data_IF_173994655302
#
_entry.id   IF_173994655302
#
_cell.length_a   1.000
_cell.length_b   1.000
_cell.length_c   1.000
_cell.angle_alpha   90.00
_cell.angle_beta   90.00
_cell.angle_gamma   90.00
#
_symmetry.space_group_name_H-M   'P 1'
#
loop_
_entity.id
_entity.type
_entity.pdbx_description
1 polymer ?
#
# COMPACT_ATOMS: atom_id res chain seq x y z
N UNK A 1 -28.45 27.01 -105.93
CA UNK A 1 -29.02 25.84 -105.20
C UNK A 1 -27.81 24.76 -105.61
N UNK A 2 -27.98 24.40 -104.17
CA UNK A 2 -27.01 22.91 -104.22
C UNK A 2 -25.99 22.66 -104.63
N UNK A 3 -24.66 22.87 -103.28
CA UNK A 3 -24.20 21.49 -102.88
C UNK A 3 -23.37 20.65 -103.45
N UNK A 4 -21.96 20.81 -103.11
CA UNK A 4 -21.13 19.00 -102.78
C UNK A 4 -20.87 18.37 -104.61
N UNK A 5 -19.79 17.83 -104.51
CA UNK A 5 -18.42 17.40 -103.22
C UNK A 5 -17.43 16.79 -104.64
N UNK A 6 -16.23 17.06 -104.27
CA UNK A 6 -15.26 16.16 -104.28
C UNK A 6 -13.63 16.53 -104.94
N UNK A 7 -12.75 15.79 -104.60
CA UNK A 7 -11.33 15.31 -103.82
C UNK A 7 -10.13 15.30 -103.92
N UNK A 8 -9.11 15.77 -103.12
CA UNK A 8 -7.76 15.82 -103.30
C UNK A 8 -7.08 16.14 -104.54
N UNK A 9 -5.63 16.94 -103.98
CA UNK A 9 -4.71 16.13 -103.33
C UNK A 9 -3.34 17.37 -102.36
N UNK A 10 -3.55 17.06 -101.28
CA UNK A 10 -1.75 17.93 -101.02
C UNK A 10 -1.00 17.31 -99.66
N UNK A 11 0.10 16.68 -99.96
CA UNK A 11 1.09 16.18 -99.40
C UNK A 11 1.14 17.30 -97.76
N UNK A 12 0.70 17.03 -96.51
CA UNK A 12 1.59 17.80 -95.60
C UNK A 12 1.93 16.66 -94.09
N UNK A 13 3.06 17.62 -93.92
CA UNK A 13 4.21 16.62 -93.10
C UNK A 13 3.54 16.31 -91.76
N UNK A 14 3.32 15.45 -90.96
CA UNK A 14 2.97 15.19 -89.33
C UNK A 14 3.82 15.08 -88.69
N UNK A 15 3.92 16.49 -87.06
CA UNK A 15 4.45 16.70 -86.52
C UNK A 15 4.76 15.68 -85.62
N UNK A 16 5.95 16.26 -85.14
CA UNK A 16 6.90 15.15 -84.13
C UNK A 16 5.82 15.26 -82.65
N UNK A 17 5.69 14.52 -81.73
CA UNK A 17 4.89 14.15 -80.29
C UNK A 17 6.30 15.46 -79.50
N UNK A 18 5.77 16.14 -79.03
CA UNK A 18 6.57 17.08 -78.01
C UNK A 18 6.55 15.87 -76.61
N UNK A 19 7.74 15.69 -76.36
CA UNK A 19 7.89 15.36 -74.75
C UNK A 19 7.22 16.48 -74.06
N UNK A 20 6.15 15.86 -72.79
CA UNK A 20 6.60 16.53 -71.44
C UNK A 20 7.82 16.75 -70.80
N UNK A 21 7.72 17.60 -70.47
CA UNK A 21 8.79 18.17 -69.51
C UNK A 21 8.20 17.62 -68.18
N UNK A 22 9.40 16.60 -67.84
CA UNK A 22 8.99 15.61 -66.18
C UNK A 22 9.46 16.34 -64.66
N UNK A 23 8.82 17.51 -64.28
CA UNK A 23 9.26 18.19 -63.16
C UNK A 23 9.08 17.67 -61.94
N UNK A 24 10.60 17.17 -61.55
CA UNK A 24 10.92 16.84 -60.32
C UNK A 24 10.83 18.04 -58.80
N UNK A 25 10.13 17.55 -58.14
CA UNK A 25 9.95 18.36 -57.40
C UNK A 25 11.48 17.93 -55.75
N UNK A 26 12.21 19.17 -55.45
CA UNK A 26 12.89 19.15 -54.51
C UNK A 26 12.22 18.75 -53.39
N UNK A 27 12.98 18.01 -52.33
CA UNK A 27 12.32 17.57 -50.57
C UNK A 27 12.01 19.39 -50.26
N UNK A 28 10.92 19.50 -49.30
CA UNK A 28 10.32 20.63 -48.93
C UNK A 28 10.10 20.06 -47.46
N UNK A 29 10.93 21.00 -46.35
CA UNK A 29 11.20 21.21 -44.82
C UNK A 29 9.40 21.19 -44.34
N UNK A 30 8.88 21.30 -45.27
CA UNK A 30 7.16 22.29 -44.92
C UNK A 30 6.74 20.34 -44.44
N UNK A 31 6.80 19.22 -45.40
CA UNK A 31 6.77 17.89 -44.96
C UNK A 31 6.65 16.86 -43.51
N UNK A 32 7.81 17.94 -42.90
CA UNK A 32 8.09 17.47 -41.43
C UNK A 32 7.27 18.11 -40.71
N UNK A 33 6.39 19.69 -40.88
CA UNK A 33 5.57 19.73 -40.13
C UNK A 33 4.27 19.32 -40.43
N UNK A 34 4.01 18.67 -41.75
CA UNK A 34 2.59 18.25 -41.86
C UNK A 34 2.21 17.13 -41.14
N UNK A 35 1.04 17.03 -40.75
CA UNK A 35 0.69 16.08 -39.18
C UNK A 35 0.33 14.86 -40.00
N UNK A 36 0.36 14.56 -41.17
CA UNK A 36 0.24 13.41 -41.86
C UNK A 36 2.09 12.54 -42.06
N UNK A 37 2.91 13.33 -42.06
CA UNK A 37 3.81 12.72 -42.60
C UNK A 37 5.36 13.52 -41.57
N UNK A 38 5.47 14.50 -40.77
CA UNK A 38 5.82 14.26 -39.31
C UNK A 38 6.26 13.42 -38.73
N UNK A 39 5.15 12.01 -38.16
CA UNK A 39 5.90 11.31 -37.76
C UNK A 39 7.47 10.03 -38.01
N UNK A 40 7.82 10.35 -39.68
CA UNK A 40 8.37 9.47 -40.23
C UNK A 40 9.58 9.96 -41.49
N UNK A 41 8.95 10.91 -41.54
CA UNK A 41 9.40 11.63 -43.01
C UNK A 41 10.91 12.68 -42.13
N UNK A 42 11.93 12.74 -43.05
CA UNK A 42 13.28 13.68 -42.64
C UNK A 42 13.84 13.81 -43.94
N UNK A 43 14.62 14.67 -44.01
CA UNK A 43 15.70 15.24 -45.20
C UNK A 43 16.77 13.99 -45.50
N UNK A 44 16.93 13.84 -46.75
CA UNK A 44 17.92 12.56 -46.84
C UNK A 44 19.41 13.31 -47.47
N UNK A 45 20.20 12.78 -46.80
CA UNK A 45 21.91 13.05 -46.97
C UNK A 45 21.96 12.54 -48.10
N UNK A 46 21.16 12.13 -49.65
CA UNK A 46 21.25 11.79 -50.36
C UNK A 46 21.21 12.32 -51.67
N UNK A 47 21.00 13.81 -51.07
CA UNK A 47 20.76 15.02 -52.02
C UNK A 47 19.31 15.61 -51.74
N UNK A 48 18.86 16.99 -52.46
CA UNK A 48 17.55 17.79 -52.29
C UNK A 48 16.72 17.25 -52.90
N UNK A 49 16.69 15.46 -53.47
CA UNK A 49 15.44 15.36 -54.27
C UNK A 49 15.02 14.45 -53.95
N UNK A 50 15.59 13.74 -52.72
CA UNK A 50 15.14 12.79 -51.55
C UNK A 50 14.47 12.87 -50.03
N UNK A 51 14.09 12.30 -49.73
CA UNK A 51 13.03 12.05 -48.10
C UNK A 51 13.58 10.53 -48.06
N UNK A 52 13.94 11.11 -46.74
CA UNK A 52 14.64 10.03 -45.68
C UNK A 52 13.25 9.06 -45.03
N UNK A 53 12.74 7.78 -44.74
CA UNK A 53 11.95 7.44 -43.97
C UNK A 53 12.52 6.94 -42.71
N UNK A 54 12.52 7.74 -41.63
CA UNK A 54 13.01 7.11 -40.32
C UNK A 54 12.06 5.45 -40.03
N UNK A 55 11.01 5.29 -40.26
CA UNK A 55 10.24 4.35 -39.45
C UNK A 55 11.38 2.86 -40.57
N UNK A 56 11.31 3.25 -41.92
CA UNK A 56 11.98 2.19 -42.86
C UNK A 56 13.32 2.39 -42.89
N UNK A 57 14.00 3.02 -42.45
CA UNK A 57 15.54 3.50 -42.75
C UNK A 57 15.40 3.57 -43.98
N UNK A 58 14.96 4.28 -44.92
CA UNK A 58 15.43 4.47 -46.67
C UNK A 58 15.33 5.68 -47.15
N UNK A 59 15.68 6.23 -48.23
CA UNK A 59 15.65 7.21 -49.49
C UNK A 59 15.04 7.29 -50.19
N UNK A 60 14.08 7.98 -50.67
CA UNK A 60 12.96 7.64 -51.82
C UNK A 60 12.96 9.46 -52.33
N UNK A 61 13.06 8.94 -53.95
CA UNK A 61 12.86 10.10 -54.58
C UNK A 61 11.84 10.62 -54.47
N UNK A 62 11.70 12.41 -54.10
CA UNK A 62 10.73 13.29 -54.24
C UNK A 62 9.90 13.51 -55.60
N UNK A 63 10.35 13.01 -56.83
CA UNK A 63 9.50 12.70 -57.92
C UNK A 63 8.35 13.24 -58.16
N UNK A 64 7.46 12.88 -57.59
CA UNK A 64 5.71 13.65 -57.85
C UNK A 64 5.36 14.45 -56.49
N UNK A 65 6.60 15.03 -55.71
CA UNK A 65 6.26 15.44 -54.49
C UNK A 65 5.28 14.52 -53.46
N UNK A 66 3.89 15.02 -52.99
CA UNK A 66 3.28 14.49 -51.64
C UNK A 66 2.91 13.10 -51.93
N UNK A 67 2.65 13.08 -53.24
CA UNK A 67 1.85 11.12 -54.09
C UNK A 67 2.99 10.77 -53.72
N UNK A 68 4.31 10.95 -53.41
CA UNK A 68 5.00 9.53 -53.30
C UNK A 68 5.15 9.52 -51.68
N UNK A 69 4.95 9.89 -51.17
CA UNK A 69 5.12 10.54 -49.46
C UNK A 69 3.39 9.55 -49.08
N UNK A 70 2.69 9.71 -49.92
CA UNK A 70 1.24 8.91 -49.71
C UNK A 70 1.70 7.59 -49.86
N UNK A 71 1.69 7.16 -51.36
CA UNK A 71 2.25 5.63 -51.80
C UNK A 71 3.32 5.10 -50.40
N UNK A 72 4.30 5.72 -50.21
CA UNK A 72 5.06 5.14 -49.15
C UNK A 72 4.46 4.98 -47.94
N UNK A 73 3.41 5.60 -46.99
CA UNK A 73 2.98 5.65 -46.27
C UNK A 73 1.62 4.34 -46.25
N UNK A 74 1.38 4.29 -47.34
CA UNK A 74 0.35 2.95 -47.65
C UNK A 74 0.97 1.43 -48.18
N UNK A 75 2.59 1.65 -48.27
CA UNK A 75 2.98 0.62 -48.63
C UNK A 75 3.53 -0.37 -47.48
N UNK A 76 2.74 -1.99 -47.51
CA UNK A 76 2.72 -2.65 -47.11
C UNK A 76 4.11 -3.02 -45.99
N UNK A 77 5.27 -2.68 -46.41
CA UNK A 77 6.49 -2.30 -45.66
C UNK A 77 6.42 -1.43 -44.25
N UNK A 78 6.06 -0.27 -44.90
CA UNK A 78 5.94 0.81 -43.92
C UNK A 78 4.79 0.61 -43.32
N UNK A 79 4.00 0.06 -43.73
CA UNK A 79 2.91 -0.03 -42.15
C UNK A 79 2.85 -1.46 -41.55
N UNK A 80 3.87 -2.58 -42.16
CA UNK A 80 3.84 -3.57 -41.00
C UNK A 80 5.05 -2.86 -39.93
N UNK A 81 6.08 -2.12 -40.05
CA UNK A 81 6.99 -1.70 -39.71
C UNK A 81 6.18 -0.64 -38.48
N UNK A 82 5.78 0.06 -38.81
CA UNK A 82 4.97 1.30 -37.84
C UNK A 82 4.09 0.51 -36.72
N UNK A 83 3.48 -0.28 -37.36
CA UNK A 83 2.48 -1.30 -36.20
C UNK A 83 3.33 -1.98 -35.32
N UNK A 84 4.35 -2.77 -36.02
CA UNK A 84 5.23 -3.38 -34.69
C UNK A 84 5.86 -2.21 -33.87
N UNK A 85 6.59 -1.23 -34.56
CA UNK A 85 7.02 -0.31 -33.70
C UNK A 85 5.91 0.01 -32.27
N UNK A 86 4.34 0.40 -32.43
CA UNK A 86 3.51 0.69 -31.64
C UNK A 86 3.39 -0.33 -30.56
N UNK A 87 3.52 -1.20 -31.48
CA UNK A 87 3.06 -2.81 -30.34
C UNK A 87 4.58 -3.13 -29.33
N UNK A 88 5.58 -2.46 -29.91
CA UNK A 88 6.90 -2.35 -28.17
C UNK A 88 6.64 -1.40 -27.23
N UNK A 89 6.35 -2.07 -26.47
CA UNK A 89 6.58 -1.07 -24.82
C UNK A 89 7.61 -0.37 -25.01
N UNK A 90 7.56 0.85 -24.26
CA UNK A 90 8.84 1.60 -24.54
C UNK A 90 9.67 1.10 -23.33
N UNK A 91 10.79 1.69 -22.76
CA UNK A 91 11.89 0.95 -21.68
C UNK A 91 11.57 1.03 -20.61
N UNK A 92 10.73 2.66 -20.69
CA UNK A 92 9.90 3.35 -19.26
C UNK A 92 8.46 2.90 -18.67
N UNK A 93 7.96 2.12 -19.84
CA UNK A 93 6.58 1.09 -18.97
C UNK A 93 7.37 -0.07 -18.62
N UNK A 94 8.31 -0.51 -18.85
CA UNK A 94 9.23 -1.72 -18.18
C UNK A 94 9.73 -1.48 -16.74
N UNK A 95 10.27 0.00 -16.75
CA UNK A 95 10.41 0.16 -14.99
C UNK A 95 9.31 -0.21 -14.57
N UNK A 96 9.74 -1.15 -13.21
CA UNK A 96 8.86 -0.81 -11.89
C UNK A 96 8.89 0.48 -11.62
N UNK A 97 7.54 0.66 -11.38
CA UNK A 97 6.96 1.97 -10.96
C UNK A 97 6.87 1.34 -9.40
N UNK A 98 8.28 1.90 -9.11
CA UNK A 98 8.39 1.92 -7.41
C UNK A 98 7.94 3.11 -7.43
N UNK A 99 6.69 2.65 -6.45
CA UNK A 99 6.10 3.26 -5.24
C UNK A 99 7.14 4.01 -4.55
N UNK A 100 7.72 4.80 -5.11
CA UNK A 100 8.66 5.80 -4.44
C UNK A 100 8.36 6.50 -2.96
N UNK A 101 8.44 6.10 -2.19
CA UNK A 101 7.34 6.37 -0.74
C UNK A 101 7.80 7.84 -0.47
N UNK A 102 6.98 8.60 -0.53
CA UNK A 102 7.00 9.59 -0.71
C UNK A 102 7.60 10.47 0.59
N UNK A 103 8.10 11.99 0.20
CA UNK A 103 9.30 12.27 1.49
C UNK A 103 8.64 12.42 2.73
N UNK A 104 6.99 12.52 2.49
CA UNK A 104 6.29 12.64 3.52
C UNK A 104 6.07 11.28 4.81
N UNK A 105 5.88 9.65 3.76
CA UNK A 105 5.96 8.92 4.27
C UNK A 105 7.07 8.21 5.18
N UNK A 106 8.52 8.98 4.66
CA UNK A 106 9.48 8.85 5.09
C UNK A 106 9.81 9.82 6.65
N UNK A 107 9.11 10.61 6.72
CA UNK A 107 9.00 11.42 7.84
C UNK A 107 7.73 10.85 8.66
N UNK A 108 6.51 10.32 8.23
CA UNK A 108 5.75 9.28 9.32
C UNK A 108 6.77 8.33 9.92
N UNK A 109 6.92 7.32 9.12
CA UNK A 109 7.67 5.60 9.09
C UNK A 109 8.91 6.94 10.56
N UNK A 110 9.72 7.48 10.08
CA UNK A 110 10.37 7.86 11.46
C UNK A 110 10.09 8.59 12.90
N UNK A 111 9.13 9.09 12.94
CA UNK A 111 8.10 9.63 13.60
C UNK A 111 7.84 8.36 14.68
N UNK A 112 6.75 7.35 13.78
CA UNK A 112 6.84 6.05 14.37
C UNK A 112 7.48 5.05 14.98
N UNK A 113 8.66 5.36 14.62
CA UNK A 113 10.34 4.59 14.64
C UNK A 113 10.15 5.12 16.14
N UNK A 114 10.10 6.54 16.03
CA UNK A 114 10.71 7.41 17.49
C UNK A 114 9.72 6.83 18.49
N UNK A 115 8.59 7.13 18.64
CA UNK A 115 7.63 6.76 19.42
C UNK A 115 7.46 5.23 19.96
N UNK A 116 7.73 4.56 19.11
CA UNK A 116 8.07 2.90 19.22
C UNK A 116 9.05 2.67 20.07
N UNK A 117 10.31 3.21 19.82
CA UNK A 117 11.48 3.45 20.58
C UNK A 117 11.00 3.68 22.08
N UNK A 118 10.62 4.88 22.17
CA UNK A 118 9.86 5.56 23.45
C UNK A 118 9.18 4.67 24.52
N UNK A 119 8.48 3.69 23.97
CA UNK A 119 7.33 2.88 24.73
C UNK A 119 7.98 1.44 24.65
N UNK A 120 8.51 0.96 23.75
CA UNK A 120 10.10 -0.58 24.25
C UNK A 120 10.18 -0.35 25.15
N UNK A 121 11.25 0.81 25.39
CA UNK A 121 11.86 1.02 26.78
C UNK A 121 11.39 1.47 28.22
N UNK A 122 9.61 2.11 27.81
CA UNK A 122 9.28 2.43 29.10
C UNK A 122 9.87 3.58 29.07
N UNK A 123 10.48 4.46 28.12
CA UNK A 123 10.38 6.08 28.43
C UNK A 123 9.42 6.72 28.54
N UNK A 124 9.75 7.92 29.74
CA UNK A 124 8.84 8.77 29.47
C UNK A 124 8.39 9.49 28.33
N UNK A 125 7.30 9.85 27.54
CA UNK A 125 6.71 10.53 26.12
C UNK A 125 7.31 11.88 25.93
N UNK A 126 7.66 12.35 27.56
CA UNK A 126 8.63 13.85 27.50
C UNK A 126 9.53 14.05 26.97
N UNK A 127 10.12 12.74 26.80
CA UNK A 127 11.37 12.92 26.42
C UNK A 127 11.44 12.84 24.56
N UNK A 128 10.17 13.07 24.15
CA UNK A 128 9.95 12.73 22.71
C UNK A 128 10.71 14.22 22.24
N UNK A 129 10.32 15.57 23.29
CA UNK A 129 10.77 17.09 22.64
C UNK A 129 12.34 16.46 22.63
N UNK A 130 13.09 16.53 23.42
CA UNK A 130 14.67 15.89 23.74
C UNK A 130 14.99 15.35 22.74
N UNK A 131 14.41 14.03 22.48
CA UNK A 131 14.80 13.31 20.87
C UNK A 131 14.21 13.56 19.90
N UNK A 132 13.60 14.45 19.54
CA UNK A 132 13.63 15.66 18.29
C UNK A 132 14.86 16.02 17.96
N UNK A 133 14.92 17.03 19.44
CA UNK A 133 16.38 18.10 19.28
C UNK A 133 17.76 17.35 18.95
N UNK A 134 17.92 16.31 19.54
CA UNK A 134 18.94 15.48 19.22
C UNK A 134 19.31 15.02 18.09
N UNK A 135 18.10 14.59 17.54
CA UNK A 135 18.41 13.77 16.44
C UNK A 135 18.57 14.80 14.84
N UNK A 136 18.39 16.38 15.43
CA UNK A 136 18.42 17.51 14.72
C UNK A 136 20.12 17.60 14.77
N UNK A 137 20.44 17.36 15.87
CA UNK A 137 21.89 17.96 16.16
C UNK A 137 23.25 16.71 15.77
N UNK A 138 22.10 15.67 15.38
CA UNK A 138 23.44 14.58 15.46
C UNK A 138 23.24 14.28 13.85
N UNK A 139 22.55 15.06 13.38
CA UNK A 139 22.01 14.97 11.20
C UNK A 139 21.44 16.05 10.96
N UNK A 140 23.08 16.81 11.19
CA UNK A 140 22.61 18.50 10.91
C UNK A 140 21.89 18.50 8.61
N UNK A 141 22.33 18.24 8.41
CA UNK A 141 22.44 18.27 6.39
C UNK A 141 21.03 16.97 6.78
N UNK A 142 20.37 16.70 7.19
CA UNK A 142 19.57 15.74 6.55
C UNK A 142 17.74 16.36 7.08
N UNK A 143 17.75 17.07 5.73
CA UNK A 143 15.80 17.23 5.20
C UNK A 143 15.22 16.51 6.08
N UNK A 144 15.04 15.01 6.02
CA UNK A 144 14.75 14.49 6.67
C UNK A 144 14.29 15.12 7.91
N UNK A 145 15.64 14.74 8.85
CA UNK A 145 15.44 15.58 10.68
C UNK A 145 14.75 16.49 10.84
N UNK A 146 15.20 17.54 9.63
CA UNK A 146 14.56 19.21 10.65
C UNK A 146 13.03 18.88 9.90
N UNK A 147 12.82 18.16 9.53
CA UNK A 147 11.35 17.98 9.09
C UNK A 147 10.14 16.96 10.03
N UNK A 148 11.12 16.57 10.83
CA UNK A 148 10.58 15.65 12.21
C UNK A 148 9.31 16.61 12.51
N UNK A 149 8.15 16.46 13.64
CA UNK A 149 7.70 17.32 14.80
C UNK A 149 7.26 16.19 15.22
N UNK A 150 8.54 16.17 16.63
CA UNK A 150 7.94 14.95 17.65
C UNK A 150 8.23 15.20 18.95
N UNK A 151 7.25 16.15 19.31
CA UNK A 151 6.57 16.47 20.74
C UNK A 151 5.71 14.83 21.08
N UNK A 152 5.96 15.58 22.96
CA UNK A 152 4.95 14.52 23.27
C UNK A 152 4.00 14.23 22.94
N UNK A 153 3.16 15.36 23.11
CA UNK A 153 1.57 14.59 22.68
C UNK A 153 1.23 14.08 21.57
N UNK A 154 2.22 14.10 20.22
CA UNK A 154 2.33 13.46 19.31
C UNK A 154 2.81 11.77 19.68
N UNK A 155 4.53 11.78 20.18
CA UNK A 155 4.71 10.44 20.58
C UNK A 155 3.25 9.33 21.15
N UNK A 156 2.79 10.11 22.31
CA UNK A 156 1.86 9.59 22.88
C UNK A 156 0.38 9.45 21.80
N UNK A 157 0.04 9.79 20.89
CA UNK A 157 -1.16 9.84 19.92
C UNK A 157 -0.46 8.59 18.82
N UNK A 158 0.62 8.77 18.46
CA UNK A 158 1.29 7.51 17.52
C UNK A 158 0.99 6.56 18.42
N UNK A 159 1.92 6.28 19.60
CA UNK A 159 1.15 5.17 20.42
C UNK A 159 -0.13 4.31 20.31
N UNK A 160 -0.64 5.40 20.93
CA UNK A 160 -1.94 4.83 21.37
C UNK A 160 -2.76 4.69 20.18
N UNK A 161 -3.37 5.88 19.55
CA UNK A 161 -4.11 5.66 18.34
C UNK A 161 -3.24 5.38 17.00
N UNK A 162 -1.77 4.68 16.87
CA UNK A 162 -1.84 4.24 15.43
C UNK A 162 -1.15 2.68 15.61
N UNK A 163 -0.07 2.82 16.47
CA UNK A 163 0.40 1.33 16.75
C UNK A 163 0.07 0.18 17.78
N UNK A 164 -0.54 1.04 18.84
CA UNK A 164 -1.52 0.49 20.16
C UNK A 164 -2.83 -0.20 19.06
N UNK A 165 -3.31 0.75 18.36
CA UNK A 165 -4.92 0.27 17.38
C UNK A 165 -4.42 -0.73 16.62
N UNK A 166 -3.00 -0.77 16.07
CA UNK A 166 -3.15 -2.01 15.13
C UNK A 166 -2.73 -3.30 15.41
N UNK A 167 -1.83 -3.15 16.43
CA UNK A 167 -1.72 -4.10 17.45
C UNK A 167 -3.31 -4.90 17.90
N UNK A 168 -3.65 -4.21 18.49
CA UNK A 168 -5.35 -4.33 19.34
C UNK A 168 -5.96 -4.91 17.86
N UNK A 169 -5.82 -4.76 16.67
CA UNK A 169 -6.71 -5.13 15.62
C UNK A 169 -6.06 -6.30 14.89
N UNK A 170 -4.82 -6.65 15.17
CA UNK A 170 -3.93 -7.89 14.79
C UNK A 170 -3.99 -8.92 15.77
N UNK A 171 -4.36 -8.48 16.73
CA UNK A 171 -4.82 -9.44 18.58
C UNK A 171 -6.45 -10.40 18.07
N UNK A 172 -6.89 -9.03 17.91
CA UNK A 172 -8.59 -9.10 17.28
C UNK A 172 -8.46 -10.36 16.06
N UNK A 173 -7.95 -10.46 15.40
CA UNK A 173 -8.53 -10.97 14.12
C UNK A 173 -7.63 -12.61 14.32
N UNK A 174 -6.37 -12.72 15.55
CA UNK A 174 -6.35 -13.98 15.53
C UNK A 174 -7.06 -14.83 16.33
N UNK A 175 -8.11 -13.96 17.70
CA UNK A 175 -9.06 -14.71 18.53
C UNK A 175 -9.96 -14.74 17.59
N UNK A 176 -10.50 -14.31 16.60
CA UNK A 176 -11.67 -14.53 15.69
C UNK A 176 -11.57 -16.39 15.33
N UNK A 177 -9.83 -16.31 14.91
CA UNK A 177 -9.90 -17.35 14.05
C UNK A 177 -9.22 -18.41 15.11
N UNK A 178 -8.81 -18.20 15.65
CA UNK A 178 -7.65 -19.38 17.11
C UNK A 178 -8.33 -19.72 17.85
N UNK A 179 -7.99 -20.83 18.92
CA UNK A 179 -8.38 -21.41 19.90
C UNK A 179 -7.10 -20.23 20.78
N UNK A 180 -7.55 -20.28 22.01
CA UNK A 180 -6.66 -18.93 23.15
C UNK A 180 -7.36 -19.65 24.31
N UNK A 181 -6.12 -19.15 25.27
CA UNK A 181 -6.85 -19.08 26.75
C UNK A 181 -6.95 -17.78 27.09
N UNK A 182 -7.82 -17.08 28.23
CA UNK A 182 -7.64 -16.04 28.92
C UNK A 182 -7.93 -15.94 30.27
N UNK A 183 -6.70 -15.04 30.48
CA UNK A 183 -6.45 -15.34 31.97
C UNK A 183 -6.75 -13.74 32.29
N UNK A 184 -7.97 -14.20 33.23
CA UNK A 184 -7.88 -12.27 33.85
C UNK A 184 -6.97 -12.21 35.24
N UNK A 185 -6.06 -11.09 35.45
CA UNK A 185 -6.16 -10.40 36.66
C UNK A 185 -6.27 -9.54 37.34
N UNK A 186 -7.16 -9.33 38.73
CA UNK A 186 -7.46 -8.20 39.44
C UNK A 186 -6.43 -7.38 40.13
N UNK A 187 -6.18 -6.17 39.53
CA UNK A 187 -5.63 -5.21 41.17
C UNK A 187 -6.81 -4.25 41.51
N UNK A 188 -5.76 -4.33 42.66
CA UNK A 188 -6.21 -3.66 43.74
C UNK A 188 -5.66 -2.12 43.72
N UNK A 189 -6.13 -1.55 43.13
CA UNK A 189 -5.46 0.38 43.43
C UNK A 189 -6.36 0.48 44.24
N UNK A 190 -5.99 1.66 45.32
CA UNK A 190 -7.22 2.53 45.92
C UNK A 190 -7.88 3.68 45.01
N UNK A 191 -7.60 3.70 43.36
CA UNK A 191 -8.55 4.49 42.93
C UNK A 191 -9.32 3.17 41.80
N UNK A 192 -10.08 2.91 42.10
CA UNK A 192 -11.35 2.01 41.00
C UNK A 192 -10.77 1.67 40.08
N UNK A 193 -10.78 0.33 40.02
CA UNK A 193 -10.43 -0.49 39.63
C UNK A 193 -10.09 -0.65 38.21
N UNK A 194 -9.03 -2.18 37.95
CA UNK A 194 -8.37 -2.19 36.81
C UNK A 194 -8.50 -3.92 36.77
N UNK A 195 -9.24 -4.47 35.63
CA UNK A 195 -9.13 -5.81 35.26
C UNK A 195 -7.90 -6.40 34.20
N UNK A 196 -7.55 -6.89 33.95
CA UNK A 196 -6.04 -7.40 33.28
C UNK A 196 -6.79 -8.43 31.89
N UNK A 197 -7.02 -8.57 30.82
CA UNK A 197 -7.32 -10.18 30.52
C UNK A 197 -5.63 -10.05 29.50
N UNK A 198 -5.29 -11.05 29.69
CA UNK A 198 -4.18 -11.85 28.60
C UNK A 198 -4.74 -12.82 28.57
N UNK A 199 -4.51 -12.76 26.97
CA UNK A 199 -4.42 -13.94 26.52
C UNK A 199 -3.14 -15.33 26.13
N UNK A 200 -3.27 -16.32 26.09
CA UNK A 200 -1.77 -17.10 25.68
C UNK A 200 -2.04 -17.46 24.35
N UNK A 201 -1.88 -17.83 23.70
CA UNK A 201 -1.37 -18.55 22.02
C UNK A 201 0.45 -18.79 22.01
N UNK A 202 -0.03 -20.29 22.10
CA UNK A 202 1.48 -20.79 21.71
C UNK A 202 2.53 -20.65 21.93
N UNK A 203 2.50 -20.17 23.48
CA UNK A 203 3.73 -20.05 23.83
C UNK A 203 4.30 -17.95 23.98
N UNK A 204 3.38 -17.41 24.01
CA UNK A 204 3.15 -15.88 23.91
C UNK A 204 1.94 -14.99 24.31
N UNK A 205 2.76 -14.60 25.63
CA UNK A 205 1.51 -13.66 26.44
C UNK A 205 1.10 -12.49 25.52
N UNK A 206 -0.22 -12.07 25.45
CA UNK A 206 -0.58 -11.29 24.67
C UNK A 206 -1.45 -9.99 25.50
N UNK A 207 -1.42 -8.80 25.54
CA UNK A 207 -2.22 -7.88 26.57
C UNK A 207 -3.11 -7.89 25.36
N UNK A 208 -4.62 -8.11 25.98
CA UNK A 208 -5.64 -7.73 25.31
C UNK A 208 -6.53 -6.54 25.61
N UNK A 209 -6.98 -6.36 26.59
CA UNK A 209 -7.22 -4.91 27.31
C UNK A 209 -7.48 -5.10 28.64
N UNK A 210 -7.63 -3.25 28.88
CA UNK A 210 -7.73 -3.01 30.38
C UNK A 210 -9.21 -2.17 30.64
N UNK A 211 -9.85 -3.01 31.33
CA UNK A 211 -11.38 -2.49 31.89
C UNK A 211 -11.85 -2.16 33.01
N UNK A 212 -12.05 -0.97 33.01
CA UNK A 212 -12.65 -0.18 34.71
C UNK A 212 -13.64 -1.07 34.81
N UNK A 213 -14.09 -1.61 36.03
CA UNK A 213 -15.42 -2.46 36.47
C UNK A 213 -15.60 -1.72 37.77
N UNK A 214 -16.87 -0.89 37.92
CA UNK A 214 -17.05 -0.07 39.13
C UNK A 214 -17.04 -1.04 40.27
N UNK A 215 -17.80 -2.13 40.09
CA UNK A 215 -18.14 -3.45 41.10
C UNK A 215 -17.74 -4.73 41.12
N UNK A 216 -16.39 -4.95 41.61
CA UNK A 216 -15.61 -6.21 41.35
C UNK A 216 -16.32 -7.81 41.52
N UNK A 217 -17.32 -7.66 41.40
CA UNK A 217 -18.58 -8.66 41.28
C UNK A 217 -18.43 -9.53 39.71
N UNK A 218 -18.69 -10.86 40.31
CA UNK A 218 -18.39 -11.98 38.84
C UNK A 218 -19.29 -11.43 37.92
N UNK A 219 -20.58 -11.23 38.16
CA UNK A 219 -21.58 -10.84 37.01
C UNK A 219 -21.17 -10.07 36.32
N UNK A 220 -20.97 -8.70 36.56
CA UNK A 220 -20.33 -7.09 35.91
C UNK A 220 -18.72 -7.95 35.18
N UNK A 221 -17.96 -8.28 35.96
CA UNK A 221 -17.21 -8.50 34.93
C UNK A 221 -17.22 -9.56 34.08
N UNK A 222 -18.46 -10.57 34.49
CA UNK A 222 -18.66 -11.19 32.92
C UNK A 222 -19.24 -11.04 31.66
N UNK A 223 -20.64 -10.08 32.23
CA UNK A 223 -20.79 -9.28 31.55
C UNK A 223 -19.95 -8.42 30.51
N UNK A 224 -18.96 -7.69 31.23
CA UNK A 224 -17.79 -6.45 30.94
C UNK A 224 -17.02 -7.23 29.35
N UNK A 225 -17.07 -8.40 29.98
CA UNK A 225 -15.88 -9.25 28.99
C UNK A 225 -16.52 -9.87 27.79
N UNK A 226 -18.00 -10.16 27.77
CA UNK A 226 -18.75 -10.45 27.47
C UNK A 226 -19.30 -9.39 26.35
N UNK A 227 -19.48 -8.67 26.57
CA UNK A 227 -19.77 -7.23 25.95
C UNK A 227 -18.37 -6.83 25.10
N UNK A 228 -17.15 -7.25 25.03
CA UNK A 228 -16.25 -6.76 24.49
C UNK A 228 -15.94 -8.10 23.37
N UNK A 229 -16.07 -9.20 23.79
CA UNK A 229 -15.88 -10.22 22.71
C UNK A 229 -17.23 -9.65 21.87
N UNK A 230 -18.55 -9.66 22.06
CA UNK A 230 -19.83 -9.25 21.39
C UNK A 230 -18.96 -7.85 20.36
N UNK A 231 -18.54 -6.90 20.72
CA UNK A 231 -18.80 -5.89 19.87
C UNK A 231 -17.15 -6.22 19.07
N UNK A 232 -15.84 -6.86 19.42
CA UNK A 232 -14.82 -6.97 18.76
C UNK A 232 -15.62 -8.40 17.55
N UNK A 233 -16.82 -8.97 17.73
CA UNK A 233 -17.13 -10.10 17.02
C UNK A 233 -16.15 -11.41 17.19
N UNK A 234 -15.51 -11.46 18.42
CA UNK A 234 -14.76 -12.81 18.94
C UNK A 234 -15.54 -13.71 19.29
N UNK A 235 -15.79 -14.82 18.11
CA UNK A 235 -16.41 -15.98 19.41
C UNK A 235 -15.53 -17.22 20.24
N UNK A 236 -15.91 -16.04 21.40
CA UNK A 236 -15.23 -16.59 21.79
C UNK A 236 -15.98 -17.84 22.99
N UNK A 237 -17.12 -18.49 22.63
CA UNK A 237 -17.95 -19.39 23.00
C UNK A 237 -17.29 -21.18 22.81
N UNK A 238 -16.54 -20.74 21.34
CA UNK A 238 -16.01 -21.66 20.65
C UNK A 238 -14.54 -21.75 20.51
N UNK A 239 -14.06 -20.79 20.73
CA UNK A 239 -12.32 -20.36 20.65
C UNK A 239 -11.75 -20.36 22.05
N UNK A 240 -12.21 -20.09 22.90
CA UNK A 240 -12.32 -20.35 24.32
C UNK A 240 -11.75 -21.49 24.69
N UNK A 241 -10.74 -22.22 24.89
CA UNK A 241 -10.24 -23.16 25.09
C UNK A 241 -9.86 -23.49 26.99
N UNK A 242 -9.63 -22.20 27.49
CA UNK A 242 -8.81 -22.39 29.25
C UNK A 242 -9.09 -20.63 29.54
N UNK A 243 -9.77 -21.02 30.88
CA UNK A 243 -9.68 -19.51 31.67
C UNK A 243 -8.63 -19.67 32.92
N UNK A 244 -7.77 -18.68 33.27
CA UNK A 244 -6.64 -18.55 34.49
C UNK A 244 -7.46 -17.37 35.12
N UNK A 245 -7.41 -17.29 36.40
CA UNK A 245 -7.30 -16.39 37.31
C UNK A 245 -6.74 -16.25 38.80
N UNK A 246 -6.80 -15.44 39.13
CA UNK A 246 -6.99 -15.36 40.79
C UNK A 246 -7.40 -16.17 41.84
N UNK A 247 -7.30 -16.08 42.47
CA UNK A 247 -8.01 -17.30 43.72
C UNK A 247 -8.86 -16.87 44.08
N UNK A 248 -9.68 -15.24 44.19
CA UNK A 248 -10.13 -14.76 45.28
C UNK A 248 -11.70 -14.60 45.01
N UNK A 249 -12.59 -15.05 45.80
CA UNK A 249 -13.91 -15.18 45.94
C UNK A 249 -14.74 -14.81 44.33
N UNK A 250 -14.65 -13.74 44.03
CA UNK A 250 -14.89 -12.80 42.66
C UNK A 250 -14.38 -13.88 41.17
N UNK A 251 -13.38 -14.56 41.42
CA UNK A 251 -13.02 -15.14 40.08
C UNK A 251 -13.01 -17.13 40.45
N UNK A 252 -13.38 -17.21 41.62
CA UNK A 252 -13.18 -19.37 41.83
C UNK A 252 -13.88 -19.55 43.46
N UNK A 253 -14.55 -18.72 44.21
CA UNK A 253 -15.44 -18.67 45.01
C UNK A 253 -16.71 -19.26 45.03
N UNK A 254 -17.58 -18.67 45.42
CA UNK A 254 -19.38 -19.61 45.29
C UNK A 254 -20.10 -19.17 44.28
N UNK A 255 -19.94 -17.75 44.00
CA UNK A 255 -20.48 -17.49 42.42
C UNK A 255 -19.59 -16.55 41.45
N UNK A 256 -18.51 -17.19 41.22
CA UNK A 256 -17.16 -16.94 40.43
C UNK A 256 -17.69 -16.67 38.96
N UNK A 257 -16.75 -15.56 38.47
CA UNK A 257 -16.85 -15.56 37.16
C UNK A 257 -16.37 -16.48 36.16
N UNK A 258 -15.26 -17.62 36.94
CA UNK A 258 -15.15 -19.32 36.26
C UNK A 258 -16.48 -20.04 36.01
N UNK A 259 -17.33 -19.89 37.09
CA UNK A 259 -18.52 -20.49 36.56
C UNK A 259 -19.39 -20.53 35.65
N UNK A 260 -19.68 -18.60 35.90
CA UNK A 260 -19.94 -18.13 34.21
C UNK A 260 -19.69 -18.46 33.00
N UNK A 261 -18.78 -18.38 33.04
CA UNK A 261 -17.98 -18.73 31.97
C UNK A 261 -18.03 -20.33 31.18
N UNK A 262 -18.42 -21.04 32.72
CA UNK A 262 -17.80 -22.51 32.09
C UNK A 262 -19.55 -22.71 31.87
N UNK A 263 -20.54 -21.76 32.81
CA UNK A 263 -21.70 -21.98 31.97
C UNK A 263 -22.26 -21.71 30.53
N UNK A 264 -21.49 -20.70 29.67
CA UNK A 264 -21.30 -20.57 28.59
C UNK A 264 -20.35 -21.52 27.86
N UNK A 265 -19.59 -21.97 28.49
CA UNK A 265 -18.76 -23.19 27.13
C UNK A 265 -18.37 -23.95 28.24
N UNK A 266 -18.90 -25.21 27.78
CA UNK A 266 -19.68 -26.69 29.01
C UNK A 266 -17.96 -27.26 29.45
N UNK A 267 -16.56 -27.10 27.87
CA UNK A 267 -15.86 -28.13 28.12
C UNK A 267 -14.40 -27.35 28.46
N UNK A 268 -14.77 -25.80 29.23
CA UNK A 268 -13.42 -24.92 29.59
C UNK A 268 -12.80 -25.16 30.61
N UNK A 269 -11.62 -25.53 30.37
CA UNK A 269 -10.55 -25.92 30.93
C UNK A 269 -10.43 -24.79 32.43
N UNK A 270 -10.53 -24.72 33.64
CA UNK A 270 -9.92 -23.46 34.52
C UNK A 270 -8.57 -24.07 35.25
N UNK A 271 -8.04 -22.74 35.52
CA UNK A 271 -6.65 -22.90 35.89
C UNK A 271 -6.96 -21.98 37.48
N UNK A 272 -6.44 -22.16 38.32
CA UNK A 272 -5.97 -21.11 39.45
C UNK A 272 -4.48 -20.52 39.07
N UNK A 273 -4.64 -19.16 39.54
CA UNK A 273 -3.32 -18.87 40.05
C UNK A 273 -2.38 -19.68 40.94
N UNK A 274 -1.20 -20.40 40.82
CA UNK A 274 -0.51 -20.54 41.46
C UNK A 274 0.50 -20.04 42.52
N UNK A 275 0.76 -18.54 41.57
CA UNK A 275 1.11 -17.58 42.66
C UNK A 275 0.32 -17.36 43.93
N UNK A 276 -0.84 -17.18 43.26
CA UNK A 276 -1.50 -16.70 44.71
C UNK A 276 -1.69 -18.07 45.98
N UNK A 277 -2.05 -18.84 45.19
CA UNK A 277 -1.65 -20.16 45.63
C UNK A 277 -0.38 -20.99 46.76
N UNK A 278 0.72 -19.95 46.32
CA UNK A 278 1.79 -20.37 47.34
C UNK A 278 1.82 -18.91 48.52
N UNK A 279 1.29 -17.83 47.70
CA UNK A 279 1.21 -16.66 48.64
C UNK A 279 0.34 -16.89 49.88
N UNK A 280 -0.88 -17.28 49.47
CA UNK A 280 -1.60 -18.21 50.86
C UNK A 280 -1.03 -19.60 52.03
N UNK A 281 -0.41 -20.38 50.72
CA UNK A 281 0.64 -21.15 51.38
C UNK A 281 1.30 -20.79 52.76
N UNK A 282 2.55 -19.61 52.31
CA UNK A 282 3.37 -18.89 53.14
C UNK A 282 2.63 -17.93 54.02
N UNK A 283 1.55 -17.01 53.65
CA UNK A 283 0.83 -16.74 54.56
C UNK A 283 -0.06 -17.30 55.74
N UNK A 284 -0.22 -18.37 55.29
CA UNK A 284 -1.04 -19.27 56.25
C UNK A 284 0.06 -19.92 57.65
N UNK A 285 1.65 -20.29 56.85
CA UNK A 285 2.41 -20.76 57.13
C UNK A 285 2.64 -19.85 58.11
N UNK A 286 3.35 -18.27 57.83
CA UNK A 286 3.46 -17.57 58.76
C UNK A 286 2.73 -17.25 60.37
N UNK A 287 1.79 -17.27 59.53
CA UNK A 287 0.31 -17.13 61.23
C UNK A 287 0.72 -18.71 62.33
N UNK A 288 1.15 -19.57 61.86
CA UNK A 288 1.94 -20.47 62.91
C UNK A 288 3.27 -20.27 63.06
N UNK A 289 4.06 -19.65 62.68
CA UNK A 289 5.26 -19.51 63.37
C UNK A 289 4.93 -19.22 64.30
N UNK A 290 6.02 -19.80 65.81
CA UNK A 290 5.58 -19.58 67.04
C UNK A 290 6.46 -17.48 67.00
#
# INVERSE_FOLDING_TARGET
>A
MEISSDSEEERSVTPTKKRKLHYEQKYSHLWEKDQKFSGWVKKSNKGDYYFYCESFKCDLKCGEGKRVLKKHAESIKHKSIVKAAVRQPTLTSMLPKSSSKSFTDKIKSGEIKMACFLAKHNLPFSLADDLEDLIESVVPESKLASKFTFGRTKAHAIVTNVTGKVAENQLIKILQQNKFSLIVDKSTDRSSTKHLALIDFDVEDSFLFLMPVVDGIATSLHNACKTFFEEKNIPYKDNMVRFAADGTNSMFGHHPLSTLFQKDILNLFLIKCVCHYFHLCASYACKKLP
#
